data_IF_093310965279
#
_entry.id   IF_093310965279
#
_cell.length_a   1.000
_cell.length_b   1.000
_cell.length_c   1.000
_cell.angle_alpha   90.00
_cell.angle_beta   90.00
_cell.angle_gamma   90.00
#
_symmetry.space_group_name_H-M   'P 1'
#
loop_
_entity.id
_entity.type
_entity.pdbx_description
1 polymer ?
#
# COMPACT_ATOMS: atom_id res chain seq x y z
N UNK A 1 22.86 3.69 -13.96
CA UNK A 1 22.58 3.99 -12.38
C UNK A 1 22.53 2.25 -12.25
N UNK A 2 22.96 1.96 -11.26
CA UNK A 2 22.79 0.50 -10.11
C UNK A 2 21.62 0.00 -10.24
N UNK A 3 20.81 -0.98 -10.53
CA UNK A 3 19.56 -1.29 -10.43
C UNK A 3 19.03 -1.77 -9.25
N UNK A 4 20.39 -2.01 -8.02
CA UNK A 4 20.26 -2.75 -6.52
C UNK A 4 19.73 -1.69 -5.94
N UNK A 5 20.66 0.11 -6.54
CA UNK A 5 20.12 1.00 -5.80
C UNK A 5 18.62 1.50 -5.48
N UNK A 6 18.07 1.16 -6.34
CA UNK A 6 16.59 1.56 -6.92
C UNK A 6 15.44 0.32 -6.10
N UNK A 7 14.56 1.10 -5.22
CA UNK A 7 13.11 0.48 -4.98
C UNK A 7 12.07 0.57 -5.70
N UNK A 8 11.00 -0.45 -6.15
CA UNK A 8 10.15 0.04 -6.75
C UNK A 8 8.74 -0.32 -5.60
N UNK A 9 8.07 0.76 -5.79
CA UNK A 9 7.02 0.86 -4.85
C UNK A 9 5.85 1.38 -5.88
N UNK A 10 4.62 0.75 -4.93
CA UNK A 10 3.34 1.70 -5.28
C UNK A 10 2.18 1.95 -4.45
N UNK A 11 1.33 3.35 -4.90
CA UNK A 11 0.46 4.14 -4.13
C UNK A 11 -0.61 3.40 -4.47
N UNK A 12 -1.36 3.28 -3.17
CA UNK A 12 -2.56 2.48 -2.72
C UNK A 12 -3.79 2.92 -3.33
N UNK A 13 -3.84 3.79 -4.09
CA UNK A 13 -4.61 4.36 -4.67
C UNK A 13 -5.40 3.64 -5.69
N UNK A 14 -4.62 2.23 -6.06
CA UNK A 14 -5.51 1.12 -7.26
C UNK A 14 -6.24 0.54 -6.27
N UNK A 15 -6.27 0.35 -5.22
CA UNK A 15 -6.78 -0.22 -4.21
C UNK A 15 -7.99 0.58 -3.37
N UNK A 16 -8.02 2.22 -2.90
CA UNK A 16 -8.88 2.92 -2.23
C UNK A 16 -8.96 3.77 -2.61
N UNK A 17 -9.35 4.79 -2.76
CA UNK A 17 -9.83 6.36 -2.77
C UNK A 17 -9.67 7.41 -1.38
N UNK A 18 -9.17 8.47 -1.40
CA UNK A 18 -9.28 8.69 -0.44
C UNK A 18 -10.20 9.97 -0.72
N UNK A 19 -10.37 10.79 -1.80
CA UNK A 19 -11.75 11.16 -2.48
C UNK A 19 -13.02 10.87 -2.81
N UNK A 20 -12.97 9.65 -3.00
CA UNK A 20 -14.16 8.64 -3.31
C UNK A 20 -13.95 7.36 -2.11
N UNK A 21 -14.66 7.67 -0.96
CA UNK A 21 -14.48 6.36 0.16
C UNK A 21 -14.67 5.31 -0.58
N UNK A 22 -15.83 5.25 -1.06
CA UNK A 22 -16.80 4.36 -1.59
C UNK A 22 -15.79 3.35 -2.84
N UNK A 23 -15.21 3.79 -3.21
CA UNK A 23 -14.34 2.92 -4.19
C UNK A 23 -13.45 2.05 -3.49
N UNK A 24 -13.49 0.75 -3.87
CA UNK A 24 -12.19 0.13 -2.84
C UNK A 24 -12.38 0.45 -1.22
N UNK A 25 -13.61 0.48 -0.65
CA UNK A 25 -13.94 0.50 0.80
C UNK A 25 -14.08 -0.36 1.33
N UNK A 26 -14.48 -2.04 0.74
CA UNK A 26 -14.16 -3.31 1.04
C UNK A 26 -12.96 -3.68 1.21
N UNK A 27 -11.72 -2.94 0.62
CA UNK A 27 -10.32 -3.62 0.72
C UNK A 27 -9.64 -3.25 1.80
N UNK A 28 -9.05 -4.25 2.63
CA UNK A 28 -8.57 -4.02 4.50
C UNK A 28 -6.82 -3.83 3.80
N UNK A 29 -6.41 -3.02 4.79
CA UNK A 29 -4.99 -2.76 4.30
C UNK A 29 -3.98 -3.94 4.24
N UNK A 30 -4.42 -4.82 5.07
CA UNK A 30 -3.41 -6.36 4.99
C UNK A 30 -3.53 -7.07 3.40
N UNK A 31 -4.76 -6.46 2.58
CA UNK A 31 -5.06 -6.88 1.56
C UNK A 31 -4.04 -6.22 0.46
N UNK A 32 -4.61 -4.83 0.88
CA UNK A 32 -4.01 -3.66 -0.31
C UNK A 32 -2.33 -4.37 -0.13
N UNK A 33 -2.00 -4.54 0.80
CA UNK A 33 -0.20 -4.56 0.92
C UNK A 33 -0.01 -6.13 0.20
N UNK A 34 -0.82 -7.46 0.55
CA UNK A 34 -0.84 -7.97 0.42
C UNK A 34 -0.32 -8.53 -1.58
N UNK A 35 -1.41 -7.84 -2.34
CA UNK A 35 -1.85 -7.36 -3.59
C UNK A 35 -0.27 -6.40 -3.83
N UNK A 36 0.05 -5.93 -3.49
CA UNK A 36 0.95 -4.94 -3.80
C UNK A 36 2.45 -5.97 -3.81
N UNK A 37 2.51 -6.70 -2.95
CA UNK A 37 3.43 -7.80 -2.66
C UNK A 37 3.87 -8.48 -3.61
N UNK A 38 2.89 -9.06 -3.85
CA UNK A 38 2.36 -10.38 -5.06
C UNK A 38 2.36 -9.96 -6.62
N UNK A 39 2.61 -8.23 -6.76
CA UNK A 39 2.58 -7.85 -8.53
C UNK A 39 4.16 -7.43 -8.00
N UNK A 40 5.03 -7.54 -7.00
CA UNK A 40 6.47 -7.31 -7.09
C UNK A 40 7.09 -6.04 -6.82
N UNK A 41 5.63 -5.21 -6.05
CA UNK A 41 6.26 -3.83 -5.55
C UNK A 41 6.79 -4.16 -3.77
N UNK A 42 8.08 -3.36 -3.75
CA UNK A 42 8.68 -3.54 -2.28
C UNK A 42 8.43 -2.28 -1.29
N UNK A 43 7.21 -1.59 -1.90
CA UNK A 43 6.82 -0.68 -0.29
C UNK A 43 5.62 -0.07 -1.06
N UNK A 44 5.24 0.86 -0.44
CA UNK A 44 4.21 1.66 -0.47
C UNK A 44 3.98 3.31 -0.23
N UNK A 45 3.44 4.17 -0.59
CA UNK A 45 2.81 5.21 0.49
C UNK A 45 1.83 4.68 1.48
N UNK A 46 1.82 5.92 2.51
CA UNK A 46 0.19 5.55 3.21
C UNK A 46 -0.89 6.19 3.05
N UNK A 47 -1.65 4.90 2.89
CA UNK A 47 -3.39 5.21 2.42
C UNK A 47 -4.40 5.51 3.49
N UNK A 48 -5.17 6.13 3.48
CA UNK A 48 -6.48 6.37 4.75
C UNK A 48 -6.92 4.53 5.26
N UNK A 49 -6.77 3.86 4.36
CA UNK A 49 -7.11 2.27 5.43
C UNK A 49 -5.61 2.27 6.25
N UNK A 50 -4.76 2.54 5.66
CA UNK A 50 -3.22 2.14 6.96
C UNK A 50 -3.70 2.47 8.43
N UNK A 51 -3.08 1.58 9.53
CA UNK A 51 -3.29 1.71 10.47
C UNK A 51 -2.37 2.62 11.10
N UNK A 52 -2.93 3.79 11.80
CA UNK A 52 -1.82 5.19 12.35
C UNK A 52 -0.77 4.32 13.41
N UNK A 53 -1.00 3.29 14.10
CA UNK A 53 -0.63 2.34 14.97
C UNK A 53 1.00 1.83 14.66
N UNK A 54 2.01 2.60 14.58
CA UNK A 54 3.38 1.77 14.44
C UNK A 54 3.35 0.33 14.74
N UNK A 55 2.76 -0.74 15.80
CA UNK A 55 2.88 -1.84 16.48
C UNK A 55 2.06 -2.56 15.49
N UNK A 56 1.13 -2.08 14.95
CA UNK A 56 0.39 -2.77 14.31
C UNK A 56 0.68 -2.99 12.49
N UNK A 57 1.61 -1.80 12.11
CA UNK A 57 1.79 -1.53 10.75
C UNK A 57 3.35 -2.06 10.70
N UNK A 58 3.89 -3.05 11.86
CA UNK A 58 5.23 -3.55 11.90
C UNK A 58 6.17 -3.60 10.55
N UNK A 59 7.95 -3.23 11.23
CA UNK A 59 8.88 -3.02 10.91
C UNK A 59 9.34 -3.22 9.24
#
# INVERSE_FOLDING_TARGET
MNKENVKLAIAPIGWTNDDMPELGAENTFQQIVSEMALAGFTGSEVGSKYPRDPAVLKP
#
